data_IF_559197095908
#
_entry.id   IF_559197095908
#
_cell.length_a   1.000
_cell.length_b   1.000
_cell.length_c   1.000
_cell.angle_alpha   90.00
_cell.angle_beta   90.00
_cell.angle_gamma   90.00
#
_symmetry.space_group_name_H-M   'P 1'
#
loop_
_entity.id
_entity.type
_entity.pdbx_description
1 polymer ?
#
# COMPACT_ATOMS: atom_id res chain seq x y z
N UNK A 1 5.11 4.82 5.50
CA UNK A 1 5.17 3.62 6.27
C UNK A 1 6.51 3.13 6.43
N UNK A 2 7.01 2.84 7.67
CA UNK A 2 8.26 2.01 7.98
C UNK A 2 7.63 0.33 7.96
N UNK A 3 8.61 -0.78 7.18
CA UNK A 3 8.79 -2.10 7.50
C UNK A 3 8.81 -2.04 9.49
N UNK A 4 7.97 -3.86 9.39
CA UNK A 4 7.85 -4.25 10.88
C UNK A 4 9.60 -4.56 11.10
N UNK A 5 10.33 -4.66 10.33
CA UNK A 5 11.96 -5.04 10.91
C UNK A 5 12.40 -3.84 10.98
N UNK A 6 11.67 -2.53 10.58
CA UNK A 6 12.52 -1.41 10.57
C UNK A 6 13.82 -0.74 9.68
N UNK A 7 14.27 -1.71 8.52
CA UNK A 7 14.94 -1.61 7.74
C UNK A 7 14.53 -0.71 6.40
N UNK A 8 13.71 -0.76 6.44
CA UNK A 8 13.02 -0.44 4.81
C UNK A 8 11.82 1.14 5.34
N UNK A 9 11.89 1.40 4.94
CA UNK A 9 10.72 2.83 3.99
C UNK A 9 10.12 2.63 2.89
N UNK A 10 8.36 2.83 3.02
CA UNK A 10 7.29 3.21 2.08
C UNK A 10 7.69 4.87 1.46
N UNK A 11 8.34 5.50 0.65
CA UNK A 11 7.70 6.25 0.34
C UNK A 11 6.17 6.53 -0.76
N UNK A 12 6.00 7.50 -0.79
CA UNK A 12 5.09 8.13 -1.98
C UNK A 12 5.23 8.98 -3.31
N UNK A 13 5.59 8.95 -4.12
CA UNK A 13 5.68 9.92 -5.15
C UNK A 13 4.48 10.81 -5.90
N UNK A 14 4.43 11.91 -6.54
CA UNK A 14 3.65 13.02 -6.97
C UNK A 14 3.14 11.69 -8.34
N UNK A 15 4.09 10.94 -8.98
CA UNK A 15 3.67 10.21 -9.90
C UNK A 15 2.28 8.78 -9.49
N UNK A 16 2.22 8.68 -8.13
CA UNK A 16 1.42 7.99 -7.38
C UNK A 16 1.47 6.81 -7.30
N UNK A 17 3.16 6.41 -7.42
CA UNK A 17 4.11 5.14 -7.20
C UNK A 17 4.66 5.26 -5.66
N UNK A 18 4.39 3.93 -5.16
CA UNK A 18 4.93 3.78 -3.90
C UNK A 18 6.43 3.39 -3.86
N UNK A 19 7.46 3.39 -3.11
CA UNK A 19 8.65 3.32 -3.96
C UNK A 19 9.21 2.39 -2.25
N UNK A 20 10.36 1.76 -2.17
CA UNK A 20 10.63 1.25 -1.34
C UNK A 20 11.83 1.44 -0.94
N UNK A 21 12.26 2.02 -0.34
CA UNK A 21 13.63 2.76 0.47
C UNK A 21 14.76 1.43 1.21
N UNK A 22 16.00 1.20 1.29
CA UNK A 22 16.38 0.75 2.39
C UNK A 22 17.21 1.74 3.51
N UNK A 23 16.94 1.59 4.17
CA UNK A 23 17.09 3.09 4.61
C UNK A 23 18.87 2.97 5.32
N UNK A 24 19.28 2.19 5.58
CA UNK A 24 20.97 1.92 5.45
C UNK A 24 21.92 2.67 4.33
N UNK A 25 21.69 2.48 3.26
CA UNK A 25 21.94 2.54 1.94
C UNK A 25 21.44 3.62 1.34
N UNK A 26 20.32 3.95 1.49
CA UNK A 26 19.57 4.85 0.88
C UNK A 26 19.27 4.85 -0.68
N UNK A 27 18.95 3.39 -1.19
CA UNK A 27 18.50 2.94 -2.16
C UNK A 27 17.14 2.64 -2.40
N UNK A 28 16.51 3.08 -3.35
CA UNK A 28 15.44 1.93 -3.74
C UNK A 28 15.29 0.67 -4.20
N UNK A 29 14.80 -0.02 -3.55
CA UNK A 29 14.57 -1.51 -3.71
C UNK A 29 13.71 -1.66 -4.60
N UNK A 30 12.32 -1.41 -4.44
CA UNK A 30 11.00 -1.51 -5.59
C UNK A 30 10.49 -0.35 -5.56
N UNK A 31 9.49 -0.56 -6.65
CA UNK A 31 8.51 0.74 -7.48
C UNK A 31 7.32 -0.38 -7.25
N UNK A 32 6.20 0.64 -6.88
CA UNK A 32 4.71 -0.23 -7.19
C UNK A 32 4.46 0.71 -7.77
N UNK A 33 3.45 0.75 -8.63
CA UNK A 33 2.50 1.10 -9.75
C UNK A 33 1.63 0.97 -10.54
N UNK A 34 0.42 1.34 -10.43
CA UNK A 34 -0.59 0.97 -11.29
C UNK A 34 -1.11 1.90 -12.43
N UNK A 35 -0.90 1.72 -13.56
CA UNK A 35 -0.88 2.20 -14.65
C UNK A 35 -2.35 3.00 -15.01
N UNK A 36 -3.19 1.80 -14.71
CA UNK A 36 -4.53 2.35 -14.86
C UNK A 36 -5.16 3.34 -13.79
N UNK A 37 -4.28 4.09 -12.87
CA UNK A 37 -4.53 5.23 -11.79
C UNK A 37 -4.91 6.41 -12.89
N UNK A 38 -6.33 6.85 -12.65
CA UNK A 38 -6.20 8.24 -13.11
C UNK A 38 -6.58 9.36 -12.16
N UNK A 39 -6.75 8.59 -10.67
CA UNK A 39 -6.65 10.42 -9.61
C UNK A 39 -6.42 9.56 -8.14
N UNK A 40 -5.69 10.35 -7.77
CA UNK A 40 -5.39 10.52 -6.00
C UNK A 40 -6.45 9.91 -5.13
N UNK A 41 -6.86 9.68 -4.27
CA UNK A 41 -7.15 9.74 -3.08
C UNK A 41 -6.95 11.06 -2.24
N UNK A 42 -8.09 12.13 -1.99
CA UNK A 42 -6.89 13.57 -1.35
C UNK A 42 -6.25 13.10 0.01
N UNK A 43 -6.18 12.20 0.76
CA UNK A 43 -5.28 11.63 1.41
C UNK A 43 -5.68 10.26 1.37
N UNK A 44 -3.80 9.59 1.05
CA UNK A 44 -3.64 8.30 0.65
C UNK A 44 -2.44 7.81 2.02
N UNK A 45 -2.48 6.65 2.49
CA UNK A 45 -1.25 6.25 3.42
C UNK A 45 -1.14 4.68 2.65
N UNK A 46 0.32 4.74 2.36
CA UNK A 46 1.09 3.09 2.49
C UNK A 46 0.75 2.26 4.13
N UNK A 47 0.01 1.39 3.86
CA UNK A 47 0.08 0.67 5.21
C UNK A 47 0.06 -1.15 4.48
N UNK A 48 0.71 -1.52 5.67
CA UNK A 48 1.24 -3.52 5.40
C UNK A 48 0.53 -4.05 6.44
N UNK A 49 0.51 -5.21 6.11
CA UNK A 49 -0.07 -6.25 6.95
C UNK A 49 1.40 -6.72 7.84
N UNK A 50 1.00 -6.97 8.79
CA UNK A 50 1.78 -7.50 10.21
C UNK A 50 3.35 -8.25 9.52
N UNK A 51 3.07 -8.90 8.19
CA UNK A 51 4.08 -9.34 7.77
C UNK A 51 4.95 -9.05 6.64
N UNK A 52 4.89 -7.95 6.72
CA UNK A 52 4.66 -6.75 5.04
C UNK A 52 4.91 -7.64 4.14
N UNK A 53 4.40 -8.59 4.32
CA UNK A 53 4.09 -9.82 2.93
C UNK A 53 2.94 -9.21 1.63
N UNK A 54 2.46 -7.86 1.82
CA UNK A 54 1.10 -7.02 1.41
C UNK A 54 1.07 -5.72 1.61
N UNK A 55 1.15 -4.96 0.89
CA UNK A 55 1.50 -3.76 0.83
C UNK A 55 0.19 -2.84 -0.18
N UNK A 56 -0.89 -1.80 0.49
CA UNK A 56 -2.15 -1.44 0.09
C UNK A 56 -1.54 0.17 0.76
N UNK A 57 -1.87 0.97 -1.30
CA UNK A 57 -1.94 2.18 -0.90
C UNK A 57 -2.86 2.47 -2.42
N UNK A 58 -3.69 3.83 -2.17
CA UNK A 58 -4.22 4.09 -3.25
C UNK A 58 -5.15 3.34 -4.06
N UNK A 59 -6.29 2.53 -2.99
CA UNK A 59 -6.84 1.32 -3.13
C UNK A 59 -6.33 -0.10 -4.06
N UNK A 60 -4.85 0.00 -4.48
CA UNK A 60 -4.06 -0.51 -4.86
C UNK A 60 -3.60 -2.04 -3.64
N UNK A 61 -3.75 -3.11 -3.79
CA UNK A 61 -3.09 -4.43 -3.25
C UNK A 61 -1.93 -4.81 -3.82
N UNK A 62 -0.50 -4.52 -3.35
CA UNK A 62 0.37 -5.42 -3.92
C UNK A 62 0.78 -6.23 -3.30
N UNK A 63 2.18 -7.68 -3.83
CA UNK A 63 2.24 -8.60 -3.30
C UNK A 63 3.58 -7.53 -3.05
N UNK A 64 4.30 -7.76 -1.88
CA UNK A 64 5.67 -6.90 -1.72
C UNK A 64 6.80 -7.28 -2.01
N UNK A 65 6.78 -9.01 -2.26
CA UNK A 65 7.96 -9.82 -2.68
C UNK A 65 7.55 -9.53 -4.60
N UNK A 66 7.15 -10.18 -4.76
CA UNK A 66 6.46 -9.96 -6.46
C UNK A 66 6.30 -8.71 -7.11
N UNK A 67 6.25 -7.41 -6.26
CA UNK A 67 5.94 -6.43 -6.65
C UNK A 67 4.79 -6.44 -7.85
N UNK A 68 3.42 -7.69 -7.83
CA UNK A 68 2.41 -7.51 -8.51
C UNK A 68 1.27 -6.87 -7.84
N UNK A 69 0.54 -6.26 -8.97
CA UNK A 69 -0.97 -6.35 -8.24
C UNK A 69 -1.90 -7.45 -8.05
N UNK A 70 -2.32 -7.66 -6.79
CA UNK A 70 -3.32 -8.85 -6.48
C UNK A 70 -4.62 -8.14 -7.00
N UNK A 71 -5.39 -6.80 -6.48
CA UNK A 71 -6.60 -6.46 -6.33
C UNK A 71 -6.70 -5.04 -6.12
N UNK A 72 -7.54 -4.64 -7.28
CA UNK A 72 -7.75 -3.10 -7.06
C UNK A 72 -8.93 -2.72 -6.58
N UNK A 73 -9.30 -1.76 -5.54
CA UNK A 73 -10.04 -1.82 -4.54
C UNK A 73 -11.09 -0.40 -5.15
N UNK A 74 -12.61 -0.80 -5.71
CA UNK A 74 -13.23 0.32 -6.04
C UNK A 74 -13.33 1.56 -5.39
N UNK A 75 -12.96 2.83 -5.55
CA UNK A 75 -12.91 4.13 -4.69
C UNK A 75 -14.67 4.62 -5.05
N UNK A 76 -14.77 4.58 -3.61
CA UNK A 76 -16.51 5.13 -3.67
C UNK A 76 -16.05 6.70 -2.92
N UNK A 77 -15.60 6.84 -2.13
CA UNK A 77 -14.97 8.14 -1.45
C UNK A 77 -13.76 8.45 -1.61
N UNK A 78 -13.46 10.23 -1.35
CA UNK A 78 -12.71 11.26 -2.24
C UNK A 78 -11.34 11.10 -1.24
N UNK A 79 -11.75 10.14 0.09
CA UNK A 79 -10.68 9.82 0.84
C UNK A 79 -10.46 8.48 1.19
N UNK A 80 -8.81 7.89 1.06
CA UNK A 80 -8.76 6.61 0.87
C UNK A 80 -8.02 5.85 2.35
N UNK A 81 -8.59 5.70 3.28
CA UNK A 81 -7.76 5.10 4.05
C UNK A 81 -8.26 3.70 4.65
N UNK A 82 -6.79 2.79 4.20
CA UNK A 82 -7.41 1.64 4.43
C UNK A 82 -6.53 0.94 5.78
N UNK A 83 -7.11 -0.09 6.32
CA UNK A 83 -5.94 -0.76 7.17
C UNK A 83 -6.12 -2.30 7.27
N UNK A 84 -5.43 -3.00 7.82
CA UNK A 84 -5.17 -4.13 8.24
C UNK A 84 -5.72 -4.75 9.48
N UNK A 85 -7.12 -5.06 9.55
CA UNK A 85 -7.31 -6.00 10.78
C UNK A 85 -6.05 -6.64 11.11
N UNK A 86 -5.96 -7.26 12.54
CA UNK A 86 -4.58 -7.96 13.10
C UNK A 86 -4.69 -9.27 13.01
N UNK A 87 -6.38 -9.45 13.12
CA UNK A 87 -5.78 -11.24 13.06
C UNK A 87 -7.14 -11.79 11.68
N UNK A 88 -7.66 -10.96 11.55
CA UNK A 88 -9.58 -11.46 11.14
C UNK A 88 -9.04 -11.67 9.45
N UNK A 89 -7.82 -11.37 8.85
CA UNK A 89 -7.79 -11.76 7.22
C UNK A 89 -9.13 -10.37 6.49
N UNK A 90 -8.80 -9.36 7.12
CA UNK A 90 -9.62 -8.35 6.91
C UNK A 90 -9.37 -6.84 6.44
N UNK A 91 -9.38 -6.46 5.20
CA UNK A 91 -9.22 -5.07 5.42
C UNK A 91 -10.36 -4.16 5.01
N UNK A 92 -10.44 -3.30 6.19
CA UNK A 92 -11.36 -1.82 6.42
C UNK A 92 -11.03 -0.71 4.91
N UNK A 93 -11.10 -0.94 4.57
CA UNK A 93 -11.34 0.36 3.21
C UNK A 93 -11.99 1.38 3.59
N UNK A 94 -11.83 2.51 4.31
CA UNK A 94 -13.40 3.62 4.73
C UNK A 94 -13.99 2.66 5.17
N UNK A 95 -15.46 2.66 4.66
CA UNK A 95 -16.68 2.24 5.88
C UNK A 95 -16.89 0.49 4.93
N UNK A 96 -15.80 0.05 4.28
CA UNK A 96 -15.94 -1.00 3.77
C UNK A 96 -14.84 -2.22 4.57
N UNK A 97 -15.71 -3.39 4.71
CA UNK A 97 -14.60 -4.68 5.31
C UNK A 97 -14.95 -5.45 3.93
N UNK A 98 -13.15 -5.61 3.31
CA UNK A 98 -13.45 -6.95 2.66
C UNK A 98 -12.54 -8.04 2.85
N UNK A 99 -12.85 -9.00 2.67
CA UNK A 99 -12.07 -10.53 3.19
C UNK A 99 -10.70 -10.47 2.05
N UNK A 100 -9.60 -10.95 2.95
CA UNK A 100 -8.56 -10.68 1.79
C UNK A 100 -8.47 -12.51 1.14
#
# INVERSE_FOLDING_TARGET
KMTNDNKCIYGMSIDFTSIMFDIETSREIKKFSNPCINSLPRINTAVTDLSDNILLFNGDLYCTRSQKLIHHFLKFEPHLFGNFMQFDQKILINSQLWDL
#
